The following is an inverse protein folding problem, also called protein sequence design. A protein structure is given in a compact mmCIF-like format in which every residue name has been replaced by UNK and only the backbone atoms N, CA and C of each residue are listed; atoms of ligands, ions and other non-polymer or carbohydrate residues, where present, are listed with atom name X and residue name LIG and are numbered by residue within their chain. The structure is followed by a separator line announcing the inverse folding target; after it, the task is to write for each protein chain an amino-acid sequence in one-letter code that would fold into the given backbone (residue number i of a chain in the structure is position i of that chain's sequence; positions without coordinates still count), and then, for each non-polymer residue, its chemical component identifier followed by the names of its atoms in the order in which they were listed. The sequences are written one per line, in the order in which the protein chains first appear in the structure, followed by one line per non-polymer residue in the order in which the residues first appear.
data_IF_498650268048
#
_entry.id   IF_498650268048
#
_cell.length_a   1.000
_cell.length_b   1.000
_cell.length_c   1.000
_cell.angle_alpha   90.00
_cell.angle_beta   90.00
_cell.angle_gamma   90.00
#
_symmetry.space_group_name_H-M   'P 1'
#
loop_
_entity.id
_entity.type
_entity.pdbx_description
1 polymer ?
#
# COMPACT_ATOMS: atom_id res chain seq x y z
N UNK A 1 21.14 12.38 -20.07
CA UNK A 1 22.09 11.50 -19.05
C UNK A 1 20.90 11.75 -17.89
N UNK A 2 20.43 10.91 -16.67
CA UNK A 2 19.69 11.18 -15.35
C UNK A 2 20.56 10.97 -14.43
N UNK A 3 19.91 11.59 -13.56
CA UNK A 3 20.47 11.92 -12.13
C UNK A 3 19.19 11.34 -10.55
N UNK A 4 19.41 11.03 -9.69
CA UNK A 4 18.70 10.64 -8.47
C UNK A 4 18.75 12.31 -7.84
N UNK A 5 20.14 12.80 -7.90
CA UNK A 5 20.33 14.13 -7.26
C UNK A 5 21.60 15.30 -7.82
N UNK A 6 21.59 16.26 -7.65
CA UNK A 6 22.39 16.91 -8.72
C UNK A 6 23.85 16.60 -8.88
N UNK A 7 24.16 16.52 -7.46
CA UNK A 7 25.83 15.87 -7.12
C UNK A 7 25.64 14.35 -6.82
N UNK A 8 24.84 14.16 -7.77
CA UNK A 8 25.11 12.39 -7.63
C UNK A 8 25.60 12.31 -9.05
N UNK A 9 25.98 10.57 -9.06
CA UNK A 9 26.41 9.75 -10.10
C UNK A 9 24.89 9.43 -11.85
N UNK A 10 25.17 9.60 -12.69
CA UNK A 10 24.54 9.11 -13.80
C UNK A 10 24.02 7.57 -13.54
N UNK A 11 22.29 7.66 -13.56
CA UNK A 11 21.93 6.29 -13.25
C UNK A 11 21.77 5.06 -14.27
N UNK A 12 22.34 4.04 -13.78
CA UNK A 12 23.02 2.80 -14.40
C UNK A 12 22.38 2.05 -15.11
N UNK A 13 20.94 2.06 -14.71
CA UNK A 13 19.88 1.28 -15.65
C UNK A 13 18.45 1.59 -15.12
N UNK A 14 17.24 1.05 -16.01
CA UNK A 14 15.93 1.28 -15.39
C UNK A 14 14.87 2.64 -15.56
N UNK A 15 15.95 3.55 -16.68
CA UNK A 15 15.61 4.69 -16.92
C UNK A 15 14.58 4.86 -18.31
N UNK A 16 13.97 5.23 -18.30
CA UNK A 16 12.85 5.66 -19.42
C UNK A 16 12.89 6.87 -20.19
N UNK A 17 13.07 7.26 -20.95
CA UNK A 17 13.20 8.61 -21.47
C UNK A 17 12.37 8.68 -22.64
N UNK A 18 11.47 9.84 -22.13
CA UNK A 18 10.30 9.89 -23.83
C UNK A 18 10.60 11.40 -23.89
N UNK A 19 10.86 11.39 -25.60
CA UNK A 19 10.74 12.72 -25.74
C UNK A 19 10.23 13.28 -26.58
N UNK A 20 9.40 14.46 -26.48
CA UNK A 20 8.02 14.58 -26.92
C UNK A 20 8.23 16.08 -28.31
N UNK A 21 7.32 16.23 -29.24
CA UNK A 21 6.79 17.56 -29.53
C UNK A 21 6.75 18.84 -28.87
N UNK A 22 6.85 19.74 -28.80
CA UNK A 22 5.67 20.61 -28.91
C UNK A 22 4.23 20.56 -29.02
N UNK A 23 4.15 20.21 -30.20
CA UNK A 23 2.84 20.09 -30.92
C UNK A 23 1.96 18.90 -30.12
N UNK A 24 0.70 19.34 -29.93
CA UNK A 24 -0.52 18.15 -29.77
C UNK A 24 -0.73 17.52 -30.83
N UNK A 25 -1.32 16.31 -30.62
CA UNK A 25 -1.90 15.70 -31.83
C UNK A 25 -3.46 15.72 -31.78
N UNK A 26 -4.67 15.18 -32.72
CA UNK A 26 -5.89 15.67 -32.40
C UNK A 26 -6.72 15.25 -31.31
N UNK A 27 -5.81 14.82 -30.12
CA UNK A 27 -6.19 13.99 -29.27
C UNK A 27 -6.45 15.40 -27.85
N UNK A 28 -5.37 15.89 -28.64
CA UNK A 28 -4.95 17.28 -27.35
C UNK A 28 -3.33 16.63 -26.95
N UNK A 29 -2.89 15.68 -26.87
CA UNK A 29 -2.09 14.60 -26.10
C UNK A 29 -0.46 15.34 -26.99
N UNK A 30 0.47 15.26 -26.52
CA UNK A 30 1.88 15.76 -26.83
C UNK A 30 2.66 14.60 -28.08
N UNK A 31 2.90 14.86 -29.17
CA UNK A 31 3.65 13.54 -29.93
C UNK A 31 4.85 13.42 -29.55
N UNK A 32 4.94 12.05 -29.56
CA UNK A 32 5.87 11.26 -29.44
C UNK A 32 7.35 11.30 -30.27
N UNK A 33 7.82 11.97 -30.29
CA UNK A 33 9.27 11.60 -31.12
C UNK A 33 10.29 10.97 -31.12
N UNK A 34 10.98 10.61 -30.05
CA UNK A 34 11.82 9.52 -29.43
C UNK A 34 11.26 8.77 -28.05
N UNK A 35 11.75 7.33 -27.95
CA UNK A 35 11.84 6.85 -26.62
C UNK A 35 13.06 5.68 -26.55
N UNK A 36 13.48 6.07 -25.52
CA UNK A 36 14.80 4.55 -24.98
C UNK A 36 14.46 4.63 -23.63
N UNK A 37 14.98 3.52 -23.35
CA UNK A 37 14.98 2.42 -21.93
C UNK A 37 16.61 2.52 -21.84
N UNK A 38 17.63 2.81 -22.25
CA UNK A 38 19.02 3.34 -22.31
C UNK A 38 19.06 4.08 -20.70
N UNK A 39 20.27 3.51 -19.86
CA UNK A 39 20.42 4.37 -18.98
C UNK A 39 20.93 6.07 -19.36
N UNK A 40 21.90 6.02 -20.65
CA UNK A 40 22.26 7.64 -21.41
C UNK A 40 21.32 7.33 -22.63
N UNK A 41 20.12 7.91 -22.91
CA UNK A 41 19.54 8.44 -24.26
C UNK A 41 20.65 8.80 -25.14
N UNK A 42 20.69 8.40 -26.16
CA UNK A 42 21.23 8.60 -27.53
C UNK A 42 20.45 8.69 -28.70
N UNK A 43 19.99 9.95 -29.14
CA UNK A 43 18.70 10.36 -29.91
C UNK A 43 18.68 11.06 -31.00
N UNK A 44 18.37 10.91 -32.29
CA UNK A 44 18.32 11.75 -33.14
C UNK A 44 17.20 12.52 -33.58
N UNK A 45 17.29 14.39 -33.14
CA UNK A 45 16.21 15.23 -33.28
C UNK A 45 16.37 15.93 -34.25
N UNK A 46 15.08 16.29 -34.75
CA UNK A 46 15.43 18.01 -36.12
C UNK A 46 15.50 18.67 -34.94
N UNK A 47 16.26 19.50 -35.60
CA UNK A 47 16.60 21.25 -34.69
C UNK A 47 14.77 21.69 -34.35
N UNK A 48 14.87 22.09 -33.15
CA UNK A 48 13.70 22.72 -32.43
C UNK A 48 13.54 22.63 -30.98
N UNK A 49 12.04 23.09 -30.71
CA UNK A 49 11.48 22.98 -29.19
C UNK A 49 11.03 21.18 -28.80
N UNK A 50 11.54 20.68 -27.33
CA UNK A 50 10.67 19.66 -26.95
C UNK A 50 10.67 19.22 -25.66
N UNK A 51 9.66 18.46 -25.20
CA UNK A 51 9.70 17.87 -24.30
C UNK A 51 9.88 16.87 -23.76
N UNK A 52 11.17 16.89 -22.76
CA UNK A 52 12.00 15.84 -22.07
C UNK A 52 11.31 14.79 -20.84
N UNK A 53 10.66 14.10 -20.65
CA UNK A 53 10.14 13.31 -19.61
C UNK A 53 11.18 12.17 -19.49
N UNK A 54 11.26 11.56 -18.57
CA UNK A 54 12.49 10.57 -17.42
C UNK A 54 11.39 10.00 -16.44
N UNK A 55 11.63 9.10 -16.43
CA UNK A 55 10.92 8.01 -15.28
C UNK A 55 11.96 6.82 -14.96
N UNK A 56 11.98 6.80 -13.08
CA UNK A 56 12.70 5.96 -12.72
C UNK A 56 12.08 5.21 -11.66
N UNK A 57 11.59 4.12 -11.93
CA UNK A 57 10.60 3.31 -11.35
C UNK A 57 9.22 4.45 -11.41
N UNK A 58 8.58 4.86 -10.39
CA UNK A 58 7.45 5.51 -9.77
C UNK A 58 8.10 7.33 -9.83
N UNK A 59 9.06 7.74 -9.72
CA UNK A 59 9.80 8.86 -9.52
C UNK A 59 10.08 9.08 -11.41
N UNK A 60 9.42 11.00 -11.61
CA UNK A 60 9.54 11.32 -12.81
C UNK A 60 9.88 12.76 -13.08
N UNK A 61 10.25 13.28 -13.97
CA UNK A 61 10.39 14.73 -14.16
C UNK A 61 10.12 15.25 -15.66
N UNK A 62 10.04 15.87 -15.68
CA UNK A 62 9.97 16.74 -17.33
C UNK A 62 10.83 17.40 -17.40
N UNK A 63 11.39 17.99 -18.21
CA UNK A 63 11.79 19.21 -18.74
C UNK A 63 11.90 20.04 -20.22
N UNK A 64 12.05 21.04 -20.36
CA UNK A 64 12.07 21.08 -22.08
C UNK A 64 13.59 21.09 -22.40
N UNK A 65 13.47 20.89 -23.86
CA UNK A 65 15.08 21.02 -24.47
C UNK A 65 14.55 21.44 -25.89
N UNK A 66 15.62 22.46 -26.01
CA UNK A 66 15.65 23.05 -27.34
C UNK A 66 16.89 22.49 -28.19
N UNK A 67 16.70 21.39 -29.20
CA UNK A 67 18.06 21.20 -29.94
C UNK A 67 18.30 22.04 -31.46
N UNK A 68 19.76 22.28 -31.07
CA UNK A 68 20.03 22.82 -31.96
C UNK A 68 20.97 22.09 -33.00
N UNK A 69 21.52 22.25 -34.58
CA UNK A 69 22.22 21.11 -35.52
C UNK A 69 23.29 21.24 -34.49
N UNK A 70 24.14 19.54 -35.10
CA UNK A 70 24.85 19.05 -34.47
C UNK A 70 24.72 18.27 -32.63
N UNK A 71 25.71 18.73 -32.24
CA UNK A 71 25.46 17.61 -30.52
C UNK A 71 24.76 18.81 -29.94
N UNK A 72 24.14 17.76 -29.20
CA UNK A 72 22.94 18.35 -27.96
C UNK A 72 22.52 17.38 -26.27
N UNK A 73 23.08 18.05 -25.53
CA UNK A 73 23.27 17.77 -24.20
C UNK A 73 22.67 18.28 -22.90
N UNK A 74 21.70 17.09 -22.52
CA UNK A 74 20.53 17.25 -21.75
C UNK A 74 20.51 16.41 -20.30
N UNK A 75 20.87 16.97 -19.48
CA UNK A 75 20.73 16.06 -17.86
C UNK A 75 19.64 16.80 -17.12
N UNK A 76 18.61 15.47 -16.90
CA UNK A 76 17.55 15.69 -15.34
C UNK A 76 18.04 15.17 -14.04
N UNK A 77 17.29 15.80 -13.64
CA UNK A 77 17.35 15.57 -12.09
C UNK A 77 16.25 15.08 -11.63
N UNK A 78 15.86 13.85 -11.24
CA UNK A 78 14.80 13.30 -10.87
C UNK A 78 14.19 13.69 -9.52
N UNK A 79 15.28 14.42 -8.49
CA UNK A 79 15.11 14.29 -7.16
C UNK A 79 14.35 13.27 -6.22
N UNK A 80 14.58 11.98 -6.74
CA UNK A 80 13.70 11.03 -6.02
C UNK A 80 14.35 10.25 -4.79
N UNK A 81 14.14 9.53 -3.83
CA UNK A 81 14.47 8.85 -3.11
C UNK A 81 13.65 7.11 -2.81
N UNK A 82 13.64 6.79 -2.29
CA UNK A 82 12.64 5.17 -1.84
C UNK A 82 12.44 5.08 -0.93
N UNK A 83 11.28 4.28 -0.36
CA UNK A 83 10.66 4.18 0.47
C UNK A 83 10.35 2.50 0.94
N UNK A 84 10.92 1.81 2.00
CA UNK A 84 10.72 0.96 2.50
C UNK A 84 9.53 0.70 3.46
N UNK A 85 8.62 -0.75 3.66
CA UNK A 85 7.37 0.04 4.44
C UNK A 85 7.22 -2.17 5.26
N UNK A 86 7.26 -1.47 6.05
CA UNK A 86 6.87 -3.18 7.40
C UNK A 86 5.82 -2.96 8.25
N UNK A 87 5.22 -3.60 8.71
CA UNK A 87 4.26 -3.29 10.24
C UNK A 87 4.86 -4.42 10.79
N UNK A 88 4.42 -3.96 12.29
CA UNK A 88 4.27 -5.32 13.15
C UNK A 88 2.77 -4.76 14.20
N UNK A 89 2.36 -5.61 15.33
CA UNK A 89 1.60 -5.69 15.88
C UNK A 89 2.67 -5.12 17.27
N UNK A 90 1.95 -4.06 18.18
CA UNK A 90 2.33 -3.59 19.06
C UNK A 90 2.87 -4.94 20.05
N UNK A 91 4.09 -4.49 20.56
CA UNK A 91 5.37 -5.33 21.02
C UNK A 91 5.47 -6.43 20.24
N UNK A 92 6.30 -5.82 18.98
CA UNK A 92 6.90 -6.55 17.44
C UNK A 92 6.45 -7.63 17.59
N UNK A 93 5.47 -7.84 17.96
CA UNK A 93 4.73 -9.01 16.96
C UNK A 93 4.51 -9.32 15.95
N UNK A 94 5.22 -9.77 14.80
CA UNK A 94 5.33 -10.44 13.40
C UNK A 94 4.15 -10.40 12.70
N UNK A 95 3.34 -9.78 11.92
CA UNK A 95 2.55 -10.37 10.55
C UNK A 95 2.99 -10.94 9.70
N UNK A 96 2.04 -12.13 9.80
CA UNK A 96 2.18 -13.01 8.38
C UNK A 96 1.98 -12.14 6.84
N UNK A 97 2.98 -12.29 6.34
CA UNK A 97 3.22 -11.40 4.59
C UNK A 97 1.79 -11.54 4.46
N UNK A 98 0.82 -12.76 3.96
CA UNK A 98 0.14 -12.43 3.12
C UNK A 98 -1.39 -11.74 4.05
N UNK A 99 -0.86 -11.21 5.09
CA UNK A 99 -2.55 -10.22 5.54
C UNK A 99 -1.79 -8.75 5.64
N UNK A 100 -0.81 -8.64 5.35
CA UNK A 100 0.23 -7.19 5.03
C UNK A 100 0.08 -6.53 3.92
N UNK A 101 -0.61 -5.50 3.70
CA UNK A 101 -0.60 -5.05 2.38
C UNK A 101 -0.61 -3.20 2.65
N UNK A 102 0.31 -2.77 1.65
CA UNK A 102 0.35 -1.11 1.93
C UNK A 102 -0.02 -0.31 0.98
N UNK A 103 -0.61 1.03 0.67
CA UNK A 103 -1.08 1.34 -0.22
C UNK A 103 -0.09 2.80 0.01
N UNK A 104 -0.38 3.92 -0.77
CA UNK A 104 0.78 5.01 -0.66
C UNK A 104 0.16 5.68 -1.96
N UNK A 105 -0.04 7.36 -1.13
CA UNK A 105 -0.79 8.21 -1.81
C UNK A 105 -0.10 9.68 -1.44
N UNK A 106 -0.17 10.88 -2.94
CA UNK A 106 0.65 11.66 -2.97
C UNK A 106 0.15 12.67 -1.76
N UNK A 107 0.45 13.71 -1.12
CA UNK A 107 -0.08 14.83 -0.36
C UNK A 107 -1.14 15.16 -0.71
N UNK A 108 -2.09 15.19 0.10
CA UNK A 108 -3.94 16.01 -0.79
C UNK A 108 -4.24 16.68 1.13
N UNK A 109 -5.13 17.26 1.28
CA UNK A 109 -5.85 18.27 2.35
C UNK A 109 -6.96 17.20 2.80
N UNK A 110 -7.39 16.10 2.29
CA UNK A 110 -8.09 15.21 2.61
C UNK A 110 -8.07 14.19 1.92
N UNK A 111 -8.88 12.85 2.64
CA UNK A 111 -8.89 11.32 1.56
C UNK A 111 -8.70 11.65 0.24
N UNK A 112 -10.05 12.14 -0.26
CA UNK A 112 -10.74 12.23 -1.17
C UNK A 112 -9.69 12.49 -2.42
N UNK A 113 -8.97 13.95 -1.78
CA UNK A 113 -8.29 14.62 -3.09
C UNK A 113 -7.11 13.72 -2.84
N UNK A 114 -6.46 12.88 -2.48
CA UNK A 114 -4.98 12.30 -2.62
C UNK A 114 -5.21 11.50 -3.63
N UNK A 115 -4.19 11.63 -4.75
CA UNK A 115 -4.24 10.59 -5.67
C UNK A 115 -2.88 9.15 -5.32
N UNK A 116 -3.58 8.30 -5.37
CA UNK A 116 -3.14 6.86 -5.69
C UNK A 116 -1.82 6.62 -6.22
N UNK A 117 -0.68 6.73 -5.52
CA UNK A 117 0.72 6.77 -6.24
C UNK A 117 1.17 4.81 -6.52
N UNK A 118 0.80 4.03 -5.50
CA UNK A 118 1.48 2.76 -5.30
C UNK A 118 -0.06 2.29 -4.66
N UNK A 119 -0.42 0.96 -4.38
CA UNK A 119 -1.12 -0.17 -4.06
C UNK A 119 -1.04 -1.35 -3.64
N UNK A 120 -1.61 -2.50 -2.78
CA UNK A 120 -1.50 -3.75 -2.61
C UNK A 120 0.35 -3.81 -2.85
N UNK A 121 1.28 -2.87 -2.09
CA UNK A 121 2.11 -3.11 -2.01
C UNK A 121 2.71 -4.12 -0.82
N UNK A 122 3.87 -5.57 -0.97
CA UNK A 122 4.06 -6.37 -0.21
C UNK A 122 5.15 -5.54 1.03
N UNK A 123 5.07 -6.06 2.27
CA UNK A 123 6.20 -5.89 3.20
C UNK A 123 7.73 -6.10 2.29
N UNK A 124 8.34 -4.69 3.28
CA UNK A 124 9.46 -5.04 2.28
C UNK A 124 10.15 -4.31 0.75
N UNK A 125 8.90 -4.13 -0.23
CA UNK A 125 9.50 -4.10 -1.38
C UNK A 125 9.81 -2.70 -0.98
N UNK A 126 10.66 -2.38 -2.04
CA UNK A 126 11.36 -0.95 -2.45
C UNK A 126 10.63 -0.07 -3.08
N UNK A 127 10.13 0.86 -3.19
CA UNK A 127 9.34 1.83 -3.85
C UNK A 127 9.99 3.20 -3.67
N UNK A 128 10.53 3.36 -5.24
CA UNK A 128 11.39 4.63 -5.80
C UNK A 128 10.40 5.70 -6.28
N UNK A 129 10.13 6.81 -5.36
CA UNK A 129 9.09 8.23 -5.69
C UNK A 129 10.49 9.64 -5.60
N UNK A 130 9.38 10.07 -6.19
CA UNK A 130 10.03 11.74 -6.04
C UNK A 130 9.89 11.99 -4.46
N UNK A 131 10.70 12.91 -4.50
CA UNK A 131 10.93 13.52 -3.01
C UNK A 131 9.80 14.54 -2.78
N UNK A 132 9.11 14.21 -1.81
CA UNK A 132 8.39 14.57 -0.76
C UNK A 132 7.66 14.14 -0.09
N UNK A 133 6.57 14.62 0.94
CA UNK A 133 5.89 13.51 1.79
C UNK A 133 4.45 13.24 1.36
N UNK A 134 4.32 11.69 1.72
CA UNK A 134 3.27 10.66 1.29
C UNK A 134 2.57 9.87 2.34
N UNK A 135 1.10 9.82 1.86
CA UNK A 135 0.21 9.39 2.80
C UNK A 135 0.26 7.53 2.95
N UNK A 136 0.40 6.78 4.02
CA UNK A 136 0.90 5.29 3.73
C UNK A 136 -0.57 5.22 4.88
N UNK A 137 -1.23 4.02 4.10
CA UNK A 137 -2.78 3.13 4.66
C UNK A 137 -1.37 1.79 4.62
N UNK A 138 -1.87 1.19 5.65
CA UNK A 138 -1.42 -0.28 6.20
C UNK A 138 -2.85 -1.16 6.43
N UNK A 139 -2.68 -1.95 6.27
CA UNK A 139 -3.73 -3.29 6.31
C UNK A 139 -3.40 -4.08 7.53
N UNK A 140 -3.23 -4.65 7.65
CA UNK A 140 -3.48 -6.06 8.48
C UNK A 140 -4.98 -7.08 8.77
N UNK A 141 -4.85 -7.68 7.51
CA UNK A 141 -6.34 -8.43 6.97
C UNK A 141 -7.48 -7.42 6.16
N UNK A 142 -8.48 -7.74 6.06
CA UNK A 142 -9.33 -7.27 4.82
C UNK A 142 -10.42 -6.67 5.95
N UNK A 143 -10.45 -6.90 7.25
CA UNK A 143 -11.92 -6.22 7.88
C UNK A 143 -11.35 -4.52 8.16
N UNK A 144 -10.78 -4.55 9.91
CA UNK A 144 -10.65 -3.11 10.23
C UNK A 144 -9.94 -2.85 10.68
N UNK A 145 -8.35 -3.71 10.96
CA UNK A 145 -7.20 -3.02 11.32
C UNK A 145 -6.22 -2.46 10.32
N UNK A 146 -6.50 -0.94 10.21
CA UNK A 146 -5.93 0.05 9.33
C UNK A 146 -4.90 0.91 10.31
N UNK A 147 -3.56 1.15 9.86
CA UNK A 147 -2.78 2.56 10.15
C UNK A 147 -2.14 3.13 9.39
N UNK A 148 -2.58 4.74 9.36
CA UNK A 148 -2.05 5.62 8.71
C UNK A 148 -0.93 6.43 9.61
N UNK A 149 -0.37 6.81 8.56
CA UNK A 149 1.45 7.95 8.58
C UNK A 149 1.68 8.51 7.15
N UNK A 150 2.06 9.97 7.65
CA UNK A 150 2.46 10.57 6.75
C UNK A 150 4.23 10.28 6.56
N UNK A 151 4.74 9.92 5.58
CA UNK A 151 6.24 9.45 6.19
C UNK A 151 7.01 10.83 4.60
N UNK A 152 8.00 11.18 4.86
CA UNK A 152 8.86 11.88 3.82
C UNK A 152 9.60 11.17 3.48
N UNK A 153 10.06 11.44 1.80
CA UNK A 153 11.02 10.90 1.19
C UNK A 153 11.82 11.62 1.05
N UNK A 154 13.25 11.52 0.87
CA UNK A 154 14.03 12.70 0.79
C UNK A 154 14.85 12.37 -0.78
N UNK A 155 15.34 13.20 -1.38
CA UNK A 155 16.57 12.85 -2.45
C UNK A 155 18.08 12.02 -2.35
N UNK A 156 17.67 11.04 -2.79
CA UNK A 156 18.86 9.79 -2.60
C UNK A 156 18.60 9.38 -1.67
N UNK A 157 18.09 8.82 -0.43
CA UNK A 157 17.57 8.37 0.77
C UNK A 157 16.72 7.39 0.57
N UNK A 158 16.94 6.18 1.31
CA UNK A 158 16.08 4.82 1.59
C UNK A 158 15.44 5.55 3.05
N UNK A 159 13.83 6.33 2.46
CA UNK A 159 13.26 5.85 3.93
C UNK A 159 12.76 4.42 4.53
N UNK A 160 12.63 4.51 5.31
CA UNK A 160 12.58 2.53 6.17
C UNK A 160 11.69 2.58 7.50
N UNK A 161 10.38 2.15 7.36
CA UNK A 161 9.48 2.73 8.15
C UNK A 161 8.68 1.49 8.53
N UNK A 162 8.68 0.95 10.04
CA UNK A 162 7.21 0.06 10.70
C UNK A 162 6.25 0.79 11.09
N UNK A 163 5.60 0.37 10.49
CA UNK A 163 4.13 0.90 11.40
C UNK A 163 3.21 -0.07 12.18
N UNK A 164 2.56 0.16 13.36
CA UNK A 164 2.63 -0.57 14.23
C UNK A 164 0.63 -0.86 14.78
N UNK A 165 0.47 -1.54 14.08
CA UNK A 165 -1.05 -2.08 14.12
C UNK A 165 -1.12 -1.79 15.48
N UNK A 166 -2.77 -1.80 16.16
CA UNK A 166 -3.19 -2.33 17.33
C UNK A 166 -4.30 -3.26 16.98
N UNK A 167 -3.99 -4.97 16.65
CA UNK A 167 -4.86 -5.72 16.28
C UNK A 167 -4.48 -6.95 16.65
N UNK A 168 -5.36 -8.32 16.70
CA UNK A 168 -4.84 -9.58 16.45
C UNK A 168 -5.54 -9.80 15.59
N UNK A 169 -5.33 -11.15 15.35
CA UNK A 169 -5.95 -12.37 14.63
C UNK A 169 -7.08 -13.16 15.54
N UNK A 170 -8.29 -13.42 15.13
CA UNK A 170 -8.68 -13.98 15.66
C UNK A 170 -9.69 -14.92 15.59
N UNK A 171 -9.86 -16.34 15.75
CA UNK A 171 -10.80 -17.65 15.30
C UNK A 171 -11.61 -17.79 15.84
N UNK A 172 -12.88 -18.53 15.44
CA UNK A 172 -14.22 -18.72 16.37
C UNK A 172 -14.78 -20.11 16.48
N UNK A 173 -15.11 -20.53 17.63
CA UNK A 173 -15.60 -21.70 17.27
C UNK A 173 -16.82 -21.93 18.40
N UNK A 174 -17.46 -22.64 18.06
CA UNK A 174 -19.12 -22.93 18.70
C UNK A 174 -18.68 -23.93 19.49
N UNK A 175 -19.01 -24.29 21.12
CA UNK A 175 -18.75 -25.48 21.71
C UNK A 175 -19.81 -25.49 22.43
N UNK A 176 -20.00 -26.96 22.84
CA UNK A 176 -20.95 -27.37 24.04
C UNK A 176 -20.78 -26.88 25.09
N UNK A 177 -19.60 -27.19 25.48
CA UNK A 177 -18.65 -27.55 26.69
C UNK A 177 -17.51 -26.55 26.62
N UNK A 178 -17.08 -25.85 27.31
CA UNK A 178 -15.57 -24.54 27.44
C UNK A 178 -14.29 -26.14 26.87
N UNK A 179 -13.26 -25.59 25.57
CA UNK A 179 -12.73 -26.65 25.57
C UNK A 179 -13.18 -27.74 24.90
N UNK A 180 -14.53 -27.54 24.42
CA UNK A 180 -14.82 -28.84 23.82
C UNK A 180 -14.95 -28.67 22.45
N UNK A 181 -15.17 -29.74 21.29
CA UNK A 181 -15.25 -29.74 20.15
C UNK A 181 -15.77 -28.76 19.49
N UNK A 182 -15.39 -28.51 18.08
CA UNK A 182 -16.53 -27.12 17.60
C UNK A 182 -17.09 -28.20 16.47
N UNK A 183 -18.49 -27.52 16.98
CA UNK A 183 -19.35 -27.51 16.09
C UNK A 183 -19.50 -27.02 14.90
N UNK A 184 -19.37 -27.38 13.19
CA UNK A 184 -19.54 -27.48 12.24
C UNK A 184 -20.92 -26.80 11.55
N UNK A 185 -20.71 -26.28 10.44
CA UNK A 185 -22.11 -25.72 9.37
C UNK A 185 -22.39 -24.27 10.74
N UNK A 186 -21.76 -23.76 10.70
CA UNK A 186 -22.29 -22.54 11.72
C UNK A 186 -22.13 -20.98 10.97
N UNK A 187 -22.93 -20.10 10.99
CA UNK A 187 -23.38 -18.66 10.01
C UNK A 187 -22.71 -17.73 11.38
N UNK A 188 -21.30 -17.81 11.21
CA UNK A 188 -21.07 -17.00 11.97
C UNK A 188 -21.08 -14.82 11.63
N UNK A 189 -21.60 -14.11 12.21
CA UNK A 189 -21.25 -12.83 12.75
C UNK A 189 -20.69 -12.32 13.33
N UNK A 190 -19.57 -11.36 13.57
CA UNK A 190 -19.08 -10.53 14.25
C UNK A 190 -19.68 -9.16 13.73
N UNK A 191 -19.67 -8.50 14.84
CA UNK A 191 -20.42 -6.88 14.96
C UNK A 191 -19.53 -6.27 15.70
N UNK A 192 -18.90 -4.89 15.64
CA UNK A 192 -18.29 -3.95 16.40
C UNK A 192 -19.42 -3.50 17.48
N UNK A 193 -19.20 -3.00 18.84
CA UNK A 193 -19.64 -2.01 19.76
C UNK A 193 -20.85 -1.43 19.37
N UNK A 194 -20.72 -0.99 18.06
CA UNK A 194 -21.76 0.44 17.64
C UNK A 194 -23.16 -0.87 17.02
N UNK A 195 -22.91 -2.10 16.20
CA UNK A 195 -23.63 -3.22 15.68
C UNK A 195 -23.35 -2.86 14.83
N UNK A 196 -22.17 -2.76 13.89
CA UNK A 196 -21.88 -2.05 12.58
C UNK A 196 -21.56 -4.17 12.69
N UNK A 197 -21.54 -5.05 11.29
CA UNK A 197 -21.17 -6.20 11.08
C UNK A 197 -19.65 -5.98 10.09
N UNK A 198 -19.10 -6.54 10.70
CA UNK A 198 -17.54 -6.61 10.16
C UNK A 198 -17.02 -7.90 9.67
N UNK A 199 -17.52 -9.08 9.96
CA UNK A 199 -16.99 -9.90 9.41
C UNK A 199 -18.51 -10.99 9.47
N UNK A 200 -18.17 -12.04 8.38
CA UNK A 200 -19.44 -12.97 8.14
C UNK A 200 -18.51 -14.43 7.57
N UNK A 201 -18.48 -15.37 7.86
CA UNK A 201 -18.43 -16.77 7.13
C UNK A 201 -19.10 -18.14 7.53
N UNK A 202 -19.10 -18.85 7.14
CA UNK A 202 -19.64 -20.55 6.94
C UNK A 202 -18.62 -21.56 7.64
N UNK A 203 -18.90 -21.85 8.50
CA UNK A 203 -17.32 -22.97 8.66
C UNK A 203 -17.50 -23.36 10.38
N UNK A 204 -16.52 -24.23 10.48
CA UNK A 204 -16.31 -24.92 11.72
C UNK A 204 -15.37 -23.87 13.15
N UNK A 205 -14.45 -22.93 11.92
CA UNK A 205 -13.32 -22.58 12.75
C UNK A 205 -12.87 -21.51 11.76
N UNK A 206 -13.78 -20.50 11.37
CA UNK A 206 -13.01 -19.16 10.28
C UNK A 206 -11.92 -18.27 11.64
N UNK A 207 -11.44 -17.74 10.31
CA UNK A 207 -10.71 -16.79 11.19
C UNK A 207 -10.46 -15.33 10.34
N UNK A 208 -10.25 -14.31 11.52
CA UNK A 208 -10.09 -12.63 10.65
C UNK A 208 -9.05 -12.14 11.53
N UNK A 209 -9.02 -10.90 10.85
CA UNK A 209 -8.04 -9.73 12.13
C UNK A 209 -8.99 -8.86 12.21
N UNK A 210 -8.80 -8.87 13.66
CA UNK A 210 -9.37 -7.51 14.14
C UNK A 210 -8.95 -6.25 14.80
N UNK A 211 -9.09 -5.13 14.57
CA UNK A 211 -8.35 -3.69 15.48
C UNK A 211 -9.12 -3.90 17.02
N UNK A 212 -8.36 -4.08 17.51
CA UNK A 212 -8.17 -3.82 19.39
C UNK A 212 -9.32 -2.98 19.64
N UNK A 213 -10.34 -3.36 20.34
CA UNK A 213 -11.56 -3.06 20.33
C UNK A 213 -12.63 -4.02 21.19
N UNK A 214 -13.85 -3.80 21.03
CA UNK A 214 -15.22 -4.42 21.89
C UNK A 214 -15.91 -5.13 20.60
N UNK A 215 -16.38 -6.38 20.52
CA UNK A 215 -17.14 -6.95 19.79
C UNK A 215 -18.06 -7.59 20.42
N UNK A 216 -19.13 -8.34 19.65
CA UNK A 216 -20.43 -8.61 19.80
C UNK A 216 -20.19 -10.01 18.41
N UNK A 217 -19.83 -11.27 18.73
CA UNK A 217 -19.98 -12.67 17.88
C UNK A 217 -21.58 -13.25 18.21
N UNK A 218 -21.62 -13.71 16.98
CA UNK A 218 -22.68 -14.29 16.47
C UNK A 218 -22.75 -15.87 15.94
N UNK A 219 -23.02 -16.84 16.46
CA UNK A 219 -23.03 -18.10 15.94
C UNK A 219 -25.06 -18.68 15.68
N UNK A 220 -24.64 -18.69 14.33
CA UNK A 220 -26.37 -19.40 14.46
C UNK A 220 -26.23 -20.74 13.66
N UNK A 221 -27.20 -21.41 14.28
CA UNK A 221 -26.90 -23.07 13.70
C UNK A 221 -28.97 -23.46 13.28
N UNK A 222 -29.06 -23.27 12.48
CA UNK A 222 -30.33 -23.23 11.93
C UNK A 222 -31.53 -22.57 12.53
N UNK A 223 -31.94 -22.79 13.13
CA UNK A 223 -32.82 -21.52 14.07
C UNK A 223 -32.28 -20.86 15.19
N UNK A 224 -31.68 -21.52 15.84
CA UNK A 224 -30.62 -21.22 17.18
C UNK A 224 -29.07 -20.55 16.65
N UNK A 225 -29.36 -19.29 17.84
CA UNK A 225 -28.47 -17.90 17.65
C UNK A 225 -27.73 -17.95 18.80
N UNK A 226 -26.64 -18.45 18.91
CA UNK A 226 -25.35 -18.19 20.17
C UNK A 226 -25.03 -16.89 20.18
N UNK A 227 -24.23 -16.21 21.19
CA UNK A 227 -23.23 -15.29 21.38
C UNK A 227 -22.54 -14.91 22.29
N UNK A 228 -21.67 -14.04 22.14
CA UNK A 228 -20.74 -13.85 22.96
C UNK A 228 -20.16 -12.18 22.71
N UNK A 229 -19.69 -11.38 23.80
CA UNK A 229 -19.17 -10.67 23.91
C UNK A 229 -17.42 -10.83 24.10
N UNK A 230 -16.78 -10.41 23.27
CA UNK A 230 -15.65 -10.17 23.49
C UNK A 230 -14.71 -8.82 23.49
N UNK A 231 -13.69 -9.11 23.70
CA UNK A 231 -13.03 -7.61 23.90
C UNK A 231 -11.69 -8.05 23.33
N UNK A 232 -10.90 -7.50 21.89
CA UNK A 232 -9.76 -7.38 21.18
C UNK A 232 -8.91 -6.89 22.32
N UNK A 233 -7.37 -7.46 21.66
CA UNK A 233 -6.25 -6.80 22.70
C UNK A 233 -5.59 -6.75 21.87
N UNK A 234 -4.39 -5.54 21.06
CA UNK A 234 -3.23 -5.81 20.24
C UNK A 234 -1.96 -7.52 20.76
N UNK A 235 -1.67 -8.07 19.89
CA UNK A 235 -0.98 -9.12 20.48
C UNK A 235 -1.05 -10.28 19.79
N UNK A 236 -0.43 -11.49 19.92
CA UNK A 236 -0.80 -12.56 19.34
C UNK A 236 -2.03 -13.14 18.81
N UNK A 237 -2.22 -14.12 17.69
CA UNK A 237 -2.99 -14.83 17.09
C UNK A 237 -4.53 -15.52 19.07
N UNK A 238 -5.47 -15.69 18.77
CA UNK A 238 -6.68 -15.98 19.73
C UNK A 238 -7.65 -16.39 19.42
N UNK A 239 -8.16 -17.33 19.99
CA UNK A 239 -9.50 -18.14 19.85
C UNK A 239 -10.79 -17.62 20.55
N UNK A 240 -11.47 -17.35 20.17
CA UNK A 240 -13.04 -16.98 21.13
C UNK A 240 -14.22 -18.32 20.55
N UNK A 241 -14.65 -18.45 22.25
CA UNK A 241 -15.72 -19.80 22.19
C UNK A 241 -16.72 -19.29 22.04
N UNK A 242 -17.67 -19.65 21.54
CA UNK A 242 -19.37 -19.32 21.77
C UNK A 242 -19.46 -20.63 22.41
N UNK A 243 -20.13 -20.43 23.48
CA UNK A 243 -20.95 -21.55 23.94
C UNK A 243 -22.36 -21.86 23.75
N UNK A 244 -22.68 -23.24 23.15
CA UNK A 244 -24.54 -23.56 23.14
C UNK A 244 -25.35 -23.31 24.64
N UNK A 245 -24.87 -23.27 25.84
CA UNK A 245 -25.55 -23.05 26.73
C UNK A 245 -25.12 -21.43 27.92
N UNK A 246 -26.22 -20.87 27.78
CA UNK A 246 -25.94 -19.34 28.30
C UNK A 246 -26.36 -20.38 29.92
N UNK A 247 -24.97 -20.00 30.90
CA UNK A 247 -24.97 -19.77 31.91
C UNK A 247 -26.37 -18.87 32.91
#
# INVERSE_FOLDING_TARGET
MAKITEDGTPLPDGVTWRVFETRTDSSGDLILAQKSDDATAHMELTPGNYVVHVAYGRAQTTDTLTVAQGENRKQLVLDAGAMRLNAAVTGDVPIPINLLRFDIYGAGGNEADRTLVAQNLSPNDIVTLNAGTYHIVSYFGDVNAVVRADLRVEPGQLTDATLYHKAAQVSFKLVSQAGGEAIADIDWTVKTADGQTVFTNIGAFPSTVLAEGDYLVLAKRGEQVYNREFQVQAGPAREVEVLTTVY
#
